data_IF_911488261102
#
_entry.id   IF_911488261102
#
_cell.length_a   1.000
_cell.length_b   1.000
_cell.length_c   1.000
_cell.angle_alpha   90.00
_cell.angle_beta   90.00
_cell.angle_gamma   90.00
#
_symmetry.space_group_name_H-M   'P 1'
#
loop_
_entity.id
_entity.type
_entity.pdbx_description
1 polymer ?
#
# COMPACT_ATOMS: atom_id res chain seq x y z
N UNK A 1 28.20 36.25 16.45
CA UNK A 1 28.12 35.15 16.36
C UNK A 1 26.82 34.85 16.57
N UNK A 2 25.65 34.71 15.46
CA UNK A 2 24.61 34.76 15.05
C UNK A 2 24.24 33.56 14.19
N UNK A 3 24.03 32.17 15.21
CA UNK A 3 23.97 31.02 14.64
C UNK A 3 22.17 30.83 14.18
N UNK A 4 22.00 31.31 12.41
CA UNK A 4 20.98 30.97 11.97
C UNK A 4 20.73 29.21 11.80
N UNK A 5 19.78 28.67 12.99
CA UNK A 5 19.12 27.54 12.78
C UNK A 5 18.48 27.32 11.49
N UNK A 6 18.87 26.48 10.81
CA UNK A 6 18.37 26.25 9.17
C UNK A 6 17.09 25.53 9.79
N UNK A 7 15.89 26.01 9.43
CA UNK A 7 14.56 25.45 9.65
C UNK A 7 14.81 23.87 9.27
N UNK A 8 14.52 22.96 9.69
CA UNK A 8 14.71 21.41 8.89
C UNK A 8 13.14 21.64 8.20
N UNK A 9 14.08 21.45 6.58
CA UNK A 9 12.80 21.37 5.77
C UNK A 9 11.66 20.23 6.22
N UNK A 10 10.58 20.55 5.82
CA UNK A 10 9.51 19.66 6.38
C UNK A 10 9.66 18.15 5.09
N UNK A 11 10.20 17.30 6.02
CA UNK A 11 10.84 15.78 5.26
C UNK A 11 9.84 15.84 4.08
N UNK A 12 10.05 15.75 3.30
CA UNK A 12 9.88 15.55 1.64
C UNK A 12 8.49 14.65 1.90
N UNK A 13 7.35 14.42 1.50
CA UNK A 13 6.21 14.02 1.56
C UNK A 13 6.63 12.47 1.09
N UNK A 14 6.91 11.38 2.58
CA UNK A 14 7.43 10.61 2.11
C UNK A 14 6.80 9.25 1.12
N UNK A 15 6.81 9.07 -0.26
CA UNK A 15 6.05 8.22 -1.30
C UNK A 15 5.26 6.91 -0.36
N UNK A 16 5.48 7.16 0.45
CA UNK A 16 4.85 5.59 1.73
C UNK A 16 4.06 6.44 2.62
N UNK A 17 2.78 5.37 2.98
CA UNK A 17 1.91 5.56 4.23
C UNK A 17 1.68 4.11 5.07
N UNK A 18 2.23 4.63 6.43
CA UNK A 18 1.93 3.24 6.86
C UNK A 18 0.70 3.61 8.08
N UNK A 19 -0.42 2.65 7.82
CA UNK A 19 -1.60 3.06 8.78
C UNK A 19 -1.63 1.58 9.23
N UNK A 20 -3.35 2.22 10.11
CA UNK A 20 -3.98 0.34 10.33
C UNK A 20 -5.43 0.85 9.57
N UNK A 21 -5.45 -0.70 9.00
CA UNK A 21 -7.50 -0.96 8.84
C UNK A 21 -7.52 -1.98 8.27
N UNK A 22 -9.00 -2.33 7.30
CA UNK A 22 -9.58 -3.49 7.54
C UNK A 22 -9.76 -3.30 5.94
N UNK A 23 -9.25 -4.64 4.92
CA UNK A 23 -9.52 -4.89 3.52
C UNK A 23 -10.98 -5.52 3.55
N UNK A 24 -11.15 -5.18 2.48
CA UNK A 24 -13.00 -5.49 2.16
C UNK A 24 -11.89 -5.68 0.23
N UNK A 25 -11.82 -6.99 -0.02
CA UNK A 25 -12.06 -7.28 -1.68
C UNK A 25 -13.09 -7.04 -2.58
N UNK A 26 -12.46 -6.39 -3.54
CA UNK A 26 -13.59 -6.07 -5.01
C UNK A 26 -13.47 -7.47 -5.42
N UNK A 27 -12.89 -8.27 -5.67
CA UNK A 27 -13.14 -10.34 -6.22
C UNK A 27 -12.82 -10.14 -7.82
N UNK A 28 -11.99 -8.96 -8.14
CA UNK A 28 -11.29 -8.34 -9.22
C UNK A 28 -10.27 -9.01 -9.84
N UNK A 29 -9.75 -10.26 -9.63
CA UNK A 29 -8.57 -10.80 -9.92
C UNK A 29 -8.61 -10.29 -11.32
N UNK A 30 -7.09 -10.14 -11.80
CA UNK A 30 -6.98 -10.04 -13.32
C UNK A 30 -5.49 -11.15 -12.75
N UNK A 31 -4.89 -11.92 -13.67
CA UNK A 31 -3.91 -12.70 -13.54
C UNK A 31 -3.11 -11.76 -14.74
N UNK A 32 -1.65 -11.97 -14.46
CA UNK A 32 -0.64 -11.41 -15.54
C UNK A 32 -0.34 -12.72 -16.75
N UNK A 33 -0.94 -13.72 -16.54
CA UNK A 33 -0.96 -14.67 -17.90
C UNK A 33 0.71 -15.08 -18.27
N UNK A 34 1.41 -14.68 -17.03
CA UNK A 34 2.95 -15.62 -17.14
C UNK A 34 2.77 -17.04 -17.22
N UNK A 35 3.03 -17.16 -18.18
CA UNK A 35 3.32 -18.95 -17.91
C UNK A 35 3.90 -19.53 -17.23
N UNK A 36 5.19 -19.16 -16.53
CA UNK A 36 6.51 -19.03 -16.08
C UNK A 36 5.57 -18.78 -14.30
N UNK A 37 5.05 -18.20 -14.30
CA UNK A 37 4.13 -18.27 -12.89
C UNK A 37 3.05 -19.16 -12.55
N UNK A 38 3.85 -20.47 -12.00
CA UNK A 38 2.58 -21.92 -11.61
C UNK A 38 1.81 -21.53 -10.62
N UNK A 39 2.07 -20.42 -9.72
CA UNK A 39 0.88 -19.87 -8.31
C UNK A 39 -0.21 -18.77 -9.28
N UNK A 40 -0.30 -18.47 -10.65
CA UNK A 40 -0.61 -17.57 -11.50
C UNK A 40 -0.87 -16.29 -10.33
N UNK A 41 -0.42 -15.44 -10.25
CA UNK A 41 -0.39 -13.76 -9.69
C UNK A 41 -1.22 -13.09 -10.15
N UNK A 42 -1.55 -12.13 -9.80
CA UNK A 42 -2.40 -11.30 -10.55
C UNK A 42 -2.50 -9.76 -9.69
N UNK A 43 -3.15 -8.25 -10.69
CA UNK A 43 -3.52 -7.92 -9.68
C UNK A 43 -5.16 -8.20 -9.12
N UNK A 44 -5.11 -7.36 -7.99
CA UNK A 44 -6.21 -6.89 -7.44
C UNK A 44 -6.80 -6.08 -6.44
N UNK A 45 -8.44 -5.45 -6.39
CA UNK A 45 -8.39 -4.52 -5.92
C UNK A 45 -9.00 -4.69 -4.41
N UNK A 46 -9.20 -3.58 -3.38
CA UNK A 46 -9.40 -3.67 -2.13
C UNK A 46 -10.08 -2.66 -2.17
N UNK A 47 -11.08 -2.49 -0.96
CA UNK A 47 -11.35 -0.73 0.05
C UNK A 47 -10.84 -0.94 1.58
N UNK A 48 -9.91 -0.02 1.32
CA UNK A 48 -9.17 -0.05 2.27
C UNK A 48 -10.12 0.57 3.78
N UNK A 49 -10.43 -0.04 4.49
CA UNK A 49 -11.15 0.91 5.45
C UNK A 49 -10.00 1.58 6.75
N UNK A 50 -9.77 2.59 6.68
CA UNK A 50 -8.28 3.26 7.03
C UNK A 50 -9.03 3.82 8.67
N UNK A 51 -8.58 3.14 9.46
CA UNK A 51 -8.55 3.45 11.11
C UNK A 51 -7.55 4.39 11.82
N UNK A 52 -6.78 4.36 11.26
CA UNK A 52 -5.62 5.48 11.56
C UNK A 52 -4.65 5.66 10.96
N UNK A 53 -3.75 6.30 10.27
CA UNK A 53 -2.73 6.45 9.68
C UNK A 53 -1.46 6.78 11.00
N UNK A 54 -0.21 5.62 10.63
CA UNK A 54 0.69 6.34 11.53
C UNK A 54 1.82 7.03 10.69
N UNK A 55 2.27 6.74 9.65
CA UNK A 55 3.29 7.82 9.43
C UNK A 55 2.71 7.82 7.17
N UNK A 56 3.22 8.87 7.17
CA UNK A 56 3.46 9.58 5.91
C UNK A 56 1.91 10.38 5.83
N UNK A 57 1.31 10.94 4.54
CA UNK A 57 0.11 11.77 4.56
C UNK A 57 -0.88 10.77 5.00
N UNK A 58 -2.10 11.85 5.04
CA UNK A 58 -3.44 11.81 5.57
C UNK A 58 -4.27 11.35 4.42
N UNK A 59 -5.01 10.00 4.89
CA UNK A 59 -6.27 9.61 3.96
C UNK A 59 -7.22 9.32 4.33
N UNK A 60 -8.36 9.88 3.58
CA UNK A 60 -9.65 9.27 3.79
C UNK A 60 -9.92 7.79 4.16
N UNK A 61 -11.14 8.02 4.91
CA UNK A 61 -11.66 6.74 5.72
C UNK A 61 -11.53 5.83 5.06
N UNK A 62 -11.95 5.86 4.21
CA UNK A 62 -12.11 4.70 2.82
C UNK A 62 -11.03 4.94 1.39
N UNK A 63 -10.33 4.20 0.84
CA UNK A 63 -9.52 4.31 -0.41
C UNK A 63 -9.81 3.08 -1.07
N UNK A 64 -9.59 3.31 -2.49
CA UNK A 64 -9.54 2.37 -3.28
C UNK A 64 -7.82 1.85 -3.08
N UNK A 65 -7.15 0.57 -3.05
CA UNK A 65 -5.91 -0.02 -3.18
C UNK A 65 -5.83 -1.14 -3.93
N UNK A 66 -4.59 -1.55 -4.70
CA UNK A 66 -4.54 -2.39 -5.64
C UNK A 66 -3.11 -3.45 -4.79
N UNK A 67 -3.13 -4.59 -5.27
CA UNK A 67 -2.33 -5.54 -4.61
C UNK A 67 -1.95 -6.61 -5.42
N UNK A 68 -1.07 -6.84 -5.52
CA UNK A 68 -0.37 -7.93 -6.16
C UNK A 68 -0.17 -9.42 -5.28
N UNK A 69 -0.63 -10.54 -6.00
CA UNK A 69 -0.69 -11.74 -5.36
C UNK A 69 -1.82 -12.63 -6.17
N UNK A 70 -1.33 -14.22 -5.70
CA UNK A 70 -2.45 -15.33 -5.92
C UNK A 70 -3.76 -15.74 -5.74
N UNK A 71 -3.53 -14.83 -3.97
CA UNK A 71 -4.69 -15.32 -3.57
C UNK A 71 -5.26 -14.16 -2.68
N UNK A 72 -6.45 -13.70 -2.87
CA UNK A 72 -7.15 -12.58 -1.96
C UNK A 72 -6.44 -12.34 -0.17
N UNK A 73 -6.33 -11.22 -0.23
CA UNK A 73 -5.67 -11.31 1.36
C UNK A 73 -7.00 -11.45 2.04
N UNK A 74 -6.53 -11.78 3.63
CA UNK A 74 -7.98 -11.84 4.37
C UNK A 74 -9.21 -10.86 4.44
N UNK A 75 -10.26 -10.94 4.52
CA UNK A 75 -10.90 -9.81 4.70
C UNK A 75 -11.42 -9.61 6.16
N UNK A 76 -11.68 -8.47 6.32
CA UNK A 76 -12.37 -8.11 7.50
C UNK A 76 -11.88 -7.78 9.29
N UNK A 77 -10.27 -8.24 8.70
CA UNK A 77 -9.51 -7.98 9.87
C UNK A 77 -8.61 -6.75 9.72
N UNK A 78 -8.61 -5.79 11.07
CA UNK A 78 -7.84 -4.84 11.43
C UNK A 78 -5.93 -5.37 11.13
N UNK A 79 -5.14 -5.16 10.31
CA UNK A 79 -4.11 -4.89 9.98
C UNK A 79 -2.96 -3.80 9.75
N UNK A 80 -1.65 -3.60 10.56
CA UNK A 80 -0.79 -2.51 10.07
C UNK A 80 -0.55 -2.44 8.42
N UNK A 81 -0.79 -2.21 7.40
CA UNK A 81 -0.58 -2.00 5.97
C UNK A 81 0.68 -0.69 5.70
N UNK A 82 1.23 -1.07 5.16
CA UNK A 82 2.42 0.18 4.22
C UNK A 82 1.97 -0.06 2.76
N UNK A 83 1.67 1.47 2.08
CA UNK A 83 1.20 2.10 0.85
C UNK A 83 2.19 2.20 0.02
N UNK A 84 2.23 2.56 -1.05
CA UNK A 84 3.10 3.08 -1.60
C UNK A 84 2.22 4.06 -2.58
N UNK A 85 2.27 4.99 -3.06
CA UNK A 85 1.41 5.69 -4.30
C UNK A 85 1.92 5.23 -5.77
N UNK A 86 0.93 4.82 -6.32
CA UNK A 86 1.38 4.43 -8.14
C UNK A 86 1.39 5.67 -8.62
N UNK A 87 1.45 5.51 -10.05
CA UNK A 87 1.90 6.51 -11.03
C UNK A 87 0.54 7.15 -11.29
N UNK A 88 -0.67 6.29 -11.75
CA UNK A 88 -1.87 6.49 -11.50
C UNK A 88 -2.68 6.80 -10.71
N UNK A 89 -2.37 7.09 -9.16
CA UNK A 89 -2.70 8.06 -8.15
C UNK A 89 -2.84 6.95 -7.30
N UNK A 90 -3.19 5.50 -7.66
CA UNK A 90 -3.65 4.23 -6.76
C UNK A 90 -2.70 4.10 -5.75
N UNK A 91 -3.05 3.56 -4.50
CA UNK A 91 -2.18 3.28 -3.88
C UNK A 91 -2.14 1.57 -3.85
N UNK A 92 -0.70 1.40 -3.74
CA UNK A 92 -0.45 -0.39 -3.47
C UNK A 92 0.00 -0.50 -2.56
N UNK A 93 -0.44 -1.50 -1.78
CA UNK A 93 -0.15 -2.47 -1.15
C UNK A 93 1.26 -3.18 -1.17
N UNK A 94 2.45 -2.60 0.05
CA UNK A 94 3.87 -3.17 -0.18
C UNK A 94 3.62 -4.59 0.70
N UNK A 95 4.05 -5.38 -0.26
CA UNK A 95 4.83 -6.90 0.32
C UNK A 95 5.69 -6.97 1.49
N UNK A 96 5.91 -7.85 2.09
CA UNK A 96 6.69 -7.83 3.26
C UNK A 96 8.38 -8.00 2.46
N UNK A 97 9.48 -7.90 2.65
CA UNK A 97 10.50 -8.50 2.19
C UNK A 97 10.63 -10.07 1.53
N UNK A 98 11.04 -10.39 0.47
CA UNK A 98 11.28 -11.79 -0.38
C UNK A 98 9.92 -12.57 -1.21
N UNK A 99 8.76 -11.77 -0.66
CA UNK A 99 7.87 -11.88 -1.31
C UNK A 99 7.49 -11.39 -2.47
N UNK A 100 6.84 -12.04 -3.37
CA UNK A 100 6.51 -11.23 -4.88
C UNK A 100 5.38 -9.87 -4.88
N UNK A 101 5.72 -9.28 -5.49
CA UNK A 101 4.75 -7.94 -5.33
C UNK A 101 5.60 -6.64 -4.94
N UNK A 102 4.53 -5.71 -4.93
CA UNK A 102 5.07 -4.31 -4.51
C UNK A 102 5.91 -3.98 -3.32
N UNK A 103 7.54 -3.52 -3.66
CA UNK A 103 8.53 -3.66 -2.47
C UNK A 103 8.41 -2.46 -2.42
N UNK A 104 8.91 -1.92 -0.71
CA UNK A 104 8.61 -0.68 -0.23
C UNK A 104 9.86 -1.17 0.93
N UNK A 105 10.48 0.02 0.75
CA UNK A 105 12.14 0.16 1.82
C UNK A 105 11.38 -0.10 3.46
#
# INVERSE_FOLDING_TARGET
MLGSGAAAEPPAATPYVELIGRLENLHDYQSTNDPDDVLDHGWMTARLHVSRVLSGQRLARVITVRYFGHTHIRDGRKMRWKLRRGDDGTYLICVPPGSVGVQCP
#
